data_IF_331428761308
#
_entry.id   IF_331428761308
#
_cell.length_a   1.000
_cell.length_b   1.000
_cell.length_c   1.000
_cell.angle_alpha   90.00
_cell.angle_beta   90.00
_cell.angle_gamma   90.00
#
_symmetry.space_group_name_H-M   'P 1'
#
loop_
_entity.id
_entity.type
_entity.pdbx_description
1 polymer ?
#
# COMPACT_ATOMS: atom_id res chain seq x y z
N UNK A 1 13.86 -6.30 -10.52
CA UNK A 1 12.11 -6.52 -11.01
C UNK A 1 11.66 -6.69 -10.23
N UNK A 2 10.45 -5.99 -9.43
CA UNK A 2 10.07 -5.86 -8.20
C UNK A 2 8.91 -7.19 -8.64
N UNK A 3 8.94 -8.32 -7.84
CA UNK A 3 8.09 -9.44 -7.74
C UNK A 3 6.50 -9.17 -7.05
N UNK A 4 5.95 -8.19 -7.96
CA UNK A 4 4.76 -7.85 -7.34
C UNK A 4 4.16 -9.01 -7.42
N UNK A 5 3.53 -9.70 -5.70
CA UNK A 5 2.73 -10.93 -5.77
C UNK A 5 1.54 -10.87 -6.15
N UNK A 6 1.03 -9.04 -6.26
CA UNK A 6 -0.22 -8.61 -6.50
C UNK A 6 -0.42 -8.71 -8.18
N UNK A 7 -0.90 -9.64 -8.88
CA UNK A 7 -1.24 -9.30 -10.00
C UNK A 7 -2.46 -8.64 -10.68
N UNK A 8 -2.38 -7.27 -11.36
CA UNK A 8 -3.20 -6.92 -11.56
C UNK A 8 -3.15 -5.45 -11.14
N UNK A 9 -2.31 -5.65 -9.92
CA UNK A 9 -2.84 -3.77 -8.69
C UNK A 9 -1.61 -3.11 -9.59
N UNK A 10 -1.88 -1.78 -9.51
CA UNK A 10 -0.64 -0.78 -9.60
C UNK A 10 0.37 -0.81 -9.07
N UNK A 11 1.76 -0.91 -10.26
CA UNK A 11 2.74 -0.96 -9.50
C UNK A 11 3.52 0.40 -8.65
N UNK A 12 2.71 1.19 -8.28
CA UNK A 12 3.42 2.25 -7.56
C UNK A 12 2.54 1.83 -6.57
N UNK A 13 1.28 1.59 -6.31
CA UNK A 13 0.50 0.87 -5.28
C UNK A 13 1.20 -0.21 -4.42
N UNK A 14 1.71 -1.00 -4.97
CA UNK A 14 2.53 -1.98 -4.64
C UNK A 14 3.96 -2.26 -4.28
N UNK A 15 4.55 -1.41 -4.95
CA UNK A 15 6.01 -0.72 -4.14
C UNK A 15 5.71 0.22 -3.08
N UNK A 16 4.68 1.27 -2.97
CA UNK A 16 4.43 2.18 -1.60
C UNK A 16 3.85 0.99 -0.49
N UNK A 17 3.53 0.33 -0.57
CA UNK A 17 2.97 -0.64 0.01
C UNK A 17 4.11 -1.44 1.15
N UNK A 18 4.78 -2.11 0.11
CA UNK A 18 5.81 -2.99 0.58
C UNK A 18 6.95 -1.96 1.56
N UNK A 19 6.99 -0.80 1.07
CA UNK A 19 7.73 0.69 1.56
C UNK A 19 7.26 0.59 2.92
N UNK A 20 5.98 0.99 3.38
CA UNK A 20 5.32 1.52 3.78
C UNK A 20 5.18 0.51 5.27
N UNK A 21 5.17 -1.04 4.79
CA UNK A 21 4.94 -2.33 5.47
C UNK A 21 6.43 -2.15 6.50
N UNK A 22 7.81 -2.03 5.15
CA UNK A 22 8.72 -1.81 6.23
C UNK A 22 9.49 -0.65 7.21
N UNK A 23 8.12 -0.45 6.52
CA UNK A 23 9.00 1.07 8.02
C UNK A 23 8.20 1.16 9.08
N UNK A 24 6.96 0.80 8.74
CA UNK A 24 6.03 0.08 10.38
C UNK A 24 6.93 -1.06 11.07
N UNK A 25 7.14 -1.71 10.69
CA UNK A 25 7.98 -2.90 11.31
C UNK A 25 9.33 -2.24 11.95
N UNK A 26 9.43 -1.40 11.97
CA UNK A 26 10.75 -0.22 12.27
C UNK A 26 10.24 0.55 13.29
N UNK A 27 8.91 0.66 13.63
CA UNK A 27 8.30 1.33 14.84
C UNK A 27 7.99 0.19 15.78
N UNK A 28 8.27 0.74 17.30
CA UNK A 28 8.48 -0.53 18.33
C UNK A 28 6.71 -1.40 18.76
N UNK A 29 6.17 -0.98 17.89
CA UNK A 29 4.98 -1.58 17.58
C UNK A 29 4.44 -3.21 17.09
N UNK A 30 5.52 -3.08 15.85
CA UNK A 30 5.50 -4.03 15.19
C UNK A 30 7.20 -4.76 15.02
N UNK A 31 7.16 -6.07 14.66
CA UNK A 31 8.36 -6.78 14.22
C UNK A 31 8.54 -7.33 12.70
N UNK A 32 9.92 -7.97 12.67
CA UNK A 32 10.15 -8.20 11.14
C UNK A 32 9.05 -9.31 10.81
N UNK A 33 8.28 -10.33 11.33
CA UNK A 33 7.56 -10.64 11.47
C UNK A 33 6.16 -10.63 10.51
N UNK A 34 5.49 -9.73 11.37
CA UNK A 34 4.31 -8.74 11.19
C UNK A 34 4.78 -8.08 9.63
N UNK A 35 5.75 -8.26 8.83
CA UNK A 35 5.74 -7.41 7.15
C UNK A 35 4.81 -8.10 6.46
N UNK A 36 4.36 -9.25 6.35
CA UNK A 36 3.56 -9.96 5.39
C UNK A 36 2.59 -9.71 5.65
N UNK A 37 1.55 -9.52 7.01
CA UNK A 37 0.49 -9.00 7.28
C UNK A 37 0.01 -7.43 7.38
N UNK A 38 1.25 -6.57 8.05
CA UNK A 38 1.04 -5.61 7.15
C UNK A 38 1.06 -5.28 5.75
N UNK A 39 1.65 -5.91 4.84
CA UNK A 39 1.71 -5.76 3.51
C UNK A 39 0.49 -5.67 3.03
N UNK A 40 -0.47 -6.97 3.42
CA UNK A 40 -1.46 -7.63 3.04
C UNK A 40 -2.44 -6.52 3.40
N UNK A 41 -2.87 -6.19 4.87
CA UNK A 41 -3.48 -5.62 5.56
C UNK A 41 -3.73 -3.74 4.77
N UNK A 42 -2.35 -3.19 4.41
CA UNK A 42 -2.37 -2.48 3.29
C UNK A 42 -2.92 -2.29 2.03
N UNK A 43 -2.67 -3.44 1.38
CA UNK A 43 -2.93 -4.09 0.02
C UNK A 43 -4.50 -4.30 0.38
N UNK A 44 -5.15 -4.76 1.44
CA UNK A 44 -6.71 -4.66 1.20
C UNK A 44 -7.49 -3.52 1.58
N UNK A 45 -6.84 -2.37 2.38
CA UNK A 45 -6.77 -0.91 2.19
C UNK A 45 -7.10 -0.07 1.00
N UNK A 46 -6.20 -0.33 -0.03
CA UNK A 46 -5.88 -0.14 -1.01
C UNK A 46 -7.13 -0.05 -1.95
N UNK A 47 -7.07 -1.70 -2.05
CA UNK A 47 -8.29 -2.10 -2.93
C UNK A 47 -9.56 -1.81 -2.41
N UNK A 48 -10.14 -1.72 -1.70
CA UNK A 48 -10.88 -1.34 -1.06
C UNK A 48 -11.40 0.40 -1.39
N UNK A 49 -10.21 1.16 -0.87
CA UNK A 49 -9.89 2.50 -1.93
C UNK A 49 -10.70 2.85 -2.95
N UNK A 50 -9.59 2.13 -3.75
CA UNK A 50 -9.22 1.63 -5.46
C UNK A 50 -10.58 2.08 -5.80
N UNK A 51 -12.37 2.04 -6.23
CA UNK A 51 -13.36 2.05 -7.03
C UNK A 51 -13.49 3.63 -6.47
N UNK A 52 -13.23 4.33 -5.73
CA UNK A 52 -13.74 5.65 -5.45
C UNK A 52 -12.50 6.85 -5.54
N UNK A 53 -11.48 6.15 -6.59
CA UNK A 53 -10.59 7.37 -7.15
C UNK A 53 -10.92 8.18 -8.45
N UNK A 54 -11.12 9.24 -8.30
CA UNK A 54 -11.80 10.09 -9.22
C UNK A 54 -10.22 11.27 -9.63
N UNK A 55 -10.38 10.54 -11.06
CA UNK A 55 -9.28 11.66 -11.51
C UNK A 55 -9.35 13.36 -12.11
N UNK A 56 -10.59 13.34 -11.92
CA UNK A 56 -11.39 14.92 -11.73
C UNK A 56 -10.64 15.82 -10.46
N UNK A 57 -10.49 15.27 -9.24
CA UNK A 57 -10.08 15.82 -7.82
C UNK A 57 -8.55 15.47 -7.24
N UNK A 58 -7.80 14.72 -8.49
CA UNK A 58 -6.28 14.57 -8.30
C UNK A 58 -5.55 14.06 -8.93
N UNK A 59 -4.49 13.75 -8.45
CA UNK A 59 -3.25 12.48 -9.14
C UNK A 59 -3.68 11.12 -8.75
N UNK A 60 -3.15 10.32 -9.03
CA UNK A 60 -3.47 8.76 -8.81
C UNK A 60 -2.00 8.36 -7.32
N UNK A 61 -0.96 8.99 -7.97
CA UNK A 61 0.02 8.53 -6.66
C UNK A 61 -0.46 8.97 -5.68
N UNK A 62 -0.61 10.27 -5.52
CA UNK A 62 -1.88 11.49 -4.41
C UNK A 62 -2.80 10.28 -3.34
N UNK A 63 -3.58 10.21 -4.35
CA UNK A 63 -4.75 8.93 -3.97
C UNK A 63 -3.98 7.89 -2.91
N UNK A 64 -3.34 7.47 -3.94
CA UNK A 64 -2.14 5.84 -3.57
C UNK A 64 -1.90 6.12 -2.10
N UNK A 65 -0.91 7.67 -1.70
CA UNK A 65 -0.18 7.76 -0.94
C UNK A 65 -1.71 8.27 0.12
N UNK A 66 -2.81 9.22 0.05
CA UNK A 66 -3.20 9.18 0.78
C UNK A 66 -4.10 7.89 2.05
N UNK A 67 -4.33 6.98 0.95
CA UNK A 67 -5.05 5.94 1.27
C UNK A 67 -3.88 5.15 2.44
N UNK A 68 -2.68 4.57 2.03
CA UNK A 68 -1.88 4.18 2.41
C UNK A 68 -1.01 5.02 3.83
N UNK A 69 -1.12 5.94 4.33
CA UNK A 69 -0.78 6.61 5.15
C UNK A 69 -2.21 6.62 5.99
N UNK A 70 -3.32 6.91 6.00
CA UNK A 70 -4.56 7.42 6.70
C UNK A 70 -4.78 6.18 7.60
#
# INVERSE_FOLDING_TARGET
MSNNRYGGVDSYAAFFIGYKARTLTKSPFFTADDFEDLQQELMLAYLHAWPSFDESKGDRRSFIKSVINN
#
